data_IF_814022985222
#
_entry.id   IF_814022985222
#
_cell.length_a   1.000
_cell.length_b   1.000
_cell.length_c   1.000
_cell.angle_alpha   90.00
_cell.angle_beta   90.00
_cell.angle_gamma   90.00
#
_symmetry.space_group_name_H-M   'P 1'
#
loop_
_entity.id
_entity.type
_entity.pdbx_description
1 polymer ?
#
# COMPACT_ATOMS: atom_id res chain seq x y z
N UNK A 1 -2.83 7.42 -13.30
CA UNK A 1 -1.66 6.70 -13.84
C UNK A 1 -0.14 6.07 -12.57
N UNK A 2 0.83 6.60 -12.46
CA UNK A 2 1.50 6.67 -11.57
C UNK A 2 1.30 6.95 -10.60
N UNK A 3 0.15 7.97 -10.16
CA UNK A 3 -0.79 7.83 -8.84
C UNK A 3 -0.84 6.30 -8.44
N UNK A 4 -2.32 5.86 -9.11
CA UNK A 4 -2.89 4.90 -9.27
C UNK A 4 -2.11 3.47 -8.56
N UNK A 5 -0.93 3.37 -9.58
CA UNK A 5 -0.10 2.36 -9.25
C UNK A 5 0.95 2.61 -7.75
N UNK A 6 1.27 3.44 -7.54
CA UNK A 6 1.83 3.97 -6.11
C UNK A 6 0.57 3.62 -4.90
N UNK A 7 -0.56 3.65 -4.94
CA UNK A 7 -1.87 3.36 -4.27
C UNK A 7 -1.86 1.91 -4.52
N UNK A 8 -1.83 1.53 -5.58
CA UNK A 8 -1.91 -0.07 -5.52
C UNK A 8 -0.97 -0.86 -4.73
N UNK A 9 0.17 -0.62 -5.16
CA UNK A 9 1.52 -0.84 -4.55
C UNK A 9 1.47 -0.52 -2.63
N UNK A 10 0.96 0.87 -2.06
CA UNK A 10 0.73 0.86 -0.92
C UNK A 10 -0.52 -0.12 -0.05
N UNK A 11 -1.42 -0.24 -0.93
CA UNK A 11 -2.26 -0.33 0.08
C UNK A 11 -3.12 -1.78 -0.72
N UNK A 12 -2.84 -2.20 -1.86
CA UNK A 12 -3.69 -3.48 -2.61
C UNK A 12 -2.69 -4.80 -2.86
N UNK A 13 -1.85 -4.22 -3.59
CA UNK A 13 -1.11 -5.02 -4.23
C UNK A 13 -0.15 -6.05 -3.41
N UNK A 14 -0.52 -7.15 -3.02
CA UNK A 14 0.27 -7.89 -2.03
C UNK A 14 0.65 -9.30 -2.82
N UNK A 15 2.22 -9.81 -2.63
CA UNK A 15 2.57 -10.98 -3.34
C UNK A 15 2.66 -11.82 -2.30
N UNK A 16 1.89 -12.78 -2.27
CA UNK A 16 2.14 -14.02 -1.37
C UNK A 16 2.93 -15.03 -2.28
N UNK A 17 3.69 -15.77 -1.19
CA UNK A 17 4.84 -17.31 -1.93
C UNK A 17 3.99 -17.83 -0.81
N UNK A 18 4.26 -19.49 -1.13
CA UNK A 18 4.30 -20.57 -1.02
C UNK A 18 5.53 -20.56 0.84
N UNK A 19 5.07 -21.32 1.69
CA UNK A 19 6.12 -21.42 2.86
C UNK A 19 6.27 -22.94 2.99
N UNK A 20 6.26 -23.30 3.90
CA UNK A 20 6.82 -24.44 4.72
C UNK A 20 5.26 -24.76 5.44
N UNK A 21 4.76 -24.01 6.26
CA UNK A 21 2.96 -23.89 6.66
C UNK A 21 2.05 -23.87 5.55
N UNK A 22 2.08 -23.57 4.59
CA UNK A 22 0.65 -23.56 3.73
C UNK A 22 0.53 -25.09 3.54
N UNK A 23 -0.94 -25.41 3.43
CA UNK A 23 -1.59 -26.75 3.45
C UNK A 23 -0.79 -27.36 1.63
N UNK A 24 -0.69 -28.47 1.93
CA UNK A 24 0.55 -29.29 1.08
C UNK A 24 -0.93 -29.52 -0.15
N UNK A 25 -2.08 -29.13 -0.12
CA UNK A 25 -3.25 -29.41 -1.23
C UNK A 25 -2.97 -28.22 -2.66
N UNK A 26 -2.05 -27.40 -2.08
CA UNK A 26 -2.17 -26.06 -2.76
C UNK A 26 -0.84 -26.55 -4.34
N UNK A 27 -1.20 -25.87 -5.28
CA UNK A 27 -0.80 -26.92 -6.90
C UNK A 27 1.15 -25.73 -6.34
N UNK A 28 2.02 -26.84 -6.71
CA UNK A 28 3.27 -25.88 -6.80
C UNK A 28 4.79 -26.68 -5.29
N UNK A 29 5.69 -25.87 -4.85
CA UNK A 29 6.20 -26.62 -4.10
C UNK A 29 6.58 -25.34 -3.32
N UNK A 30 7.55 -25.35 -1.97
CA UNK A 30 7.63 -24.34 -1.27
C UNK A 30 8.41 -22.98 -1.88
N UNK A 31 8.30 -21.94 -1.96
CA UNK A 31 8.78 -20.59 -2.89
C UNK A 31 7.44 -20.49 -4.69
N UNK A 32 6.65 -21.42 -4.48
CA UNK A 32 5.75 -21.10 -5.45
C UNK A 32 4.99 -19.42 -5.37
N UNK A 33 4.43 -18.99 -6.11
CA UNK A 33 3.73 -17.87 -6.05
C UNK A 33 2.17 -18.36 -5.91
N UNK A 34 1.89 -17.50 -4.60
CA UNK A 34 0.17 -18.37 -4.47
C UNK A 34 -0.51 -16.84 -5.19
N UNK A 35 0.02 -15.67 -5.60
CA UNK A 35 -0.91 -14.43 -6.17
C UNK A 35 -0.44 -14.44 -7.60
N UNK A 36 -0.60 -15.08 -8.78
CA UNK A 36 -0.14 -15.90 -10.01
C UNK A 36 -1.39 -15.54 -10.77
N UNK A 37 -2.25 -14.38 -11.14
CA UNK A 37 -3.28 -14.12 -11.51
C UNK A 37 -3.94 -12.81 -11.05
N UNK A 38 -5.13 -12.61 -11.89
CA UNK A 38 -5.58 -11.28 -11.33
C UNK A 38 -6.95 -11.25 -10.55
N UNK A 39 -6.94 -13.17 -10.16
CA UNK A 39 -7.94 -13.42 -9.62
C UNK A 39 -7.29 -13.25 -7.57
N UNK A 40 -6.32 -13.31 -7.91
CA UNK A 40 -5.27 -13.53 -6.30
C UNK A 40 -4.25 -12.36 -6.22
N UNK A 41 -4.17 -11.68 -7.24
CA UNK A 41 -3.43 -10.23 -7.31
C UNK A 41 -3.87 -9.16 -7.69
N UNK A 42 -4.07 -8.47 -6.51
CA UNK A 42 -5.42 -7.25 -7.07
C UNK A 42 -4.78 -6.14 -7.31
N UNK A 43 -4.58 -5.35 -8.51
CA UNK A 43 -4.22 -4.26 -9.18
C UNK A 43 -5.72 -3.33 -8.58
N UNK A 44 -5.34 -1.64 -8.33
CA UNK A 44 -6.46 -1.22 -8.03
C UNK A 44 -7.33 -0.91 -9.50
N UNK A 45 -8.65 -0.91 -9.11
CA UNK A 45 -10.01 -0.63 -10.29
C UNK A 45 -10.39 0.32 -10.23
N UNK A 46 -11.56 0.65 -11.08
CA UNK A 46 -11.93 2.45 -10.94
C UNK A 46 -12.55 2.65 -9.32
N UNK A 47 -12.66 1.58 -8.55
CA UNK A 47 -13.94 1.40 -7.30
C UNK A 47 -12.34 2.54 -6.16
N UNK A 48 -11.12 2.30 -6.40
CA UNK A 48 -9.86 2.15 -5.43
C UNK A 48 -9.53 3.39 -5.84
N UNK A 49 -9.93 4.49 -6.95
CA UNK A 49 -9.10 5.61 -7.02
C UNK A 49 -10.24 6.68 -6.35
N UNK A 50 -9.22 7.79 -5.65
CA UNK A 50 -9.91 8.39 -4.93
C UNK A 50 -11.15 9.60 -5.86
N UNK A 51 -12.52 9.59 -5.09
CA UNK A 51 -13.29 10.04 -5.22
C UNK A 51 -13.58 11.37 -5.92
N UNK A 52 -12.75 12.59 -5.49
CA UNK A 52 -11.99 13.67 -5.79
C UNK A 52 -10.37 13.51 -5.85
N UNK A 53 -9.92 13.43 -7.33
CA UNK A 53 -8.34 13.68 -7.26
C UNK A 53 -8.35 14.74 -7.97
N UNK A 54 -7.28 15.94 -7.30
CA UNK A 54 -7.26 17.00 -8.00
C UNK A 54 -5.41 17.14 -8.53
N UNK A 55 -5.57 17.77 -9.74
CA UNK A 55 -4.71 17.47 -10.64
C UNK A 55 -4.34 18.60 -10.95
N UNK A 56 -2.97 19.86 -10.72
CA UNK A 56 -2.56 20.65 -11.21
C UNK A 56 -0.73 20.42 -11.69
N UNK A 57 -0.80 21.09 -13.04
CA UNK A 57 0.58 21.48 -13.24
C UNK A 57 1.47 22.83 -12.56
N UNK A 58 2.26 23.03 -12.71
CA UNK A 58 2.88 23.99 -11.73
C UNK A 58 2.88 24.55 -13.04
N UNK A 59 2.17 26.34 -13.06
CA UNK A 59 1.92 27.32 -14.26
C UNK A 59 3.04 28.12 -14.53
N UNK A 60 3.37 28.57 -13.02
CA UNK A 60 5.19 29.30 -13.30
C UNK A 60 6.46 29.06 -13.84
N UNK A 61 7.04 29.73 -14.40
CA UNK A 61 8.23 29.20 -15.89
C UNK A 61 9.15 29.36 -14.92
N UNK A 62 9.24 27.41 -14.63
CA UNK A 62 10.26 26.86 -13.45
C UNK A 62 11.22 26.69 -14.90
N UNK A 63 11.71 27.24 -15.77
CA UNK A 63 12.72 27.55 -16.47
C UNK A 63 13.37 25.75 -16.54
N UNK A 64 13.60 25.30 -17.54
CA UNK A 64 14.44 23.75 -17.65
C UNK A 64 15.08 23.28 -19.18
N UNK A 65 15.84 24.84 -19.28
CA UNK A 65 16.86 24.73 -20.68
C UNK A 65 17.66 23.59 -20.81
N UNK A 66 17.93 23.22 -20.05
CA UNK A 66 18.30 21.79 -20.14
C UNK A 66 17.82 19.98 -21.05
N UNK A 67 16.37 20.79 -20.83
CA UNK A 67 15.52 19.78 -21.46
C UNK A 67 14.84 20.21 -22.78
N UNK A 68 14.41 18.81 -23.70
CA UNK A 68 14.21 19.40 -25.08
C UNK A 68 13.03 20.00 -24.69
N UNK A 69 12.16 21.26 -24.84
CA UNK A 69 11.23 22.19 -25.24
C UNK A 69 10.91 22.74 -23.65
N UNK A 70 12.16 22.28 -22.62
CA UNK A 70 11.66 23.14 -21.21
C UNK A 70 10.98 22.20 -20.43
N UNK A 71 10.49 20.93 -21.35
CA UNK A 71 9.91 19.31 -20.52
C UNK A 71 10.45 18.82 -19.63
N UNK A 72 9.70 18.15 -18.48
CA UNK A 72 10.45 17.48 -17.28
C UNK A 72 9.39 15.92 -17.43
N UNK A 73 10.77 14.95 -17.03
CA UNK A 73 10.07 13.91 -16.85
C UNK A 73 9.05 13.57 -15.90
N UNK A 74 7.85 12.97 -15.90
CA UNK A 74 6.72 12.48 -15.35
C UNK A 74 6.89 11.02 -14.99
N UNK A 75 7.34 10.20 -15.59
CA UNK A 75 6.67 8.83 -15.71
C UNK A 75 6.77 8.09 -13.76
N UNK A 76 7.91 7.73 -13.72
CA UNK A 76 7.67 7.51 -11.53
C UNK A 76 7.70 8.30 -11.48
N UNK A 77 7.70 9.83 -10.96
CA UNK A 77 7.66 11.02 -9.84
C UNK A 77 6.55 10.00 -8.79
N UNK A 78 5.02 10.46 -9.86
CA UNK A 78 3.66 10.26 -9.13
C UNK A 78 4.19 9.22 -8.67
N UNK A 79 4.10 8.27 -9.11
CA UNK A 79 4.51 6.63 -8.18
C UNK A 79 3.98 6.98 -6.45
N UNK A 80 5.85 7.60 -6.05
CA UNK A 80 5.98 8.06 -4.98
C UNK A 80 4.96 8.77 -3.94
N UNK A 81 4.09 9.66 -4.92
CA UNK A 81 2.75 10.37 -4.02
C UNK A 81 1.89 9.19 -3.48
N UNK A 82 2.01 7.88 -3.95
CA UNK A 82 0.62 6.62 -3.47
C UNK A 82 1.46 6.45 -1.95
N UNK A 83 2.50 7.20 -1.61
CA UNK A 83 3.32 7.04 0.18
C UNK A 83 1.87 7.57 0.77
N UNK A 84 1.00 8.77 0.44
CA UNK A 84 0.27 9.89 1.28
C UNK A 84 -0.96 9.22 1.45
N UNK A 85 -1.35 8.41 0.38
CA UNK A 85 -2.52 6.98 1.02
C UNK A 85 -2.46 6.26 2.19
N UNK A 86 -0.82 5.61 2.06
CA UNK A 86 -0.67 4.42 3.20
C UNK A 86 -0.81 5.65 4.24
N UNK A 87 0.25 6.37 4.33
CA UNK A 87 0.38 7.08 5.66
C UNK A 87 -1.03 7.70 6.46
N UNK A 88 -2.23 8.58 5.73
CA UNK A 88 -3.27 9.09 5.91
C UNK A 88 -4.49 6.94 6.71
N UNK A 89 -3.91 6.13 5.87
CA UNK A 89 -4.31 5.06 6.37
C UNK A 89 -3.48 4.60 8.03
N UNK A 90 -2.42 4.81 8.14
CA UNK A 90 -1.81 4.97 9.32
C UNK A 90 -2.23 6.01 10.11
N UNK A 91 -2.37 7.01 10.02
CA UNK A 91 -2.72 8.26 10.66
C UNK A 91 -4.16 7.76 11.30
N UNK A 92 -5.36 7.10 10.18
CA UNK A 92 -6.51 7.08 10.46
C UNK A 92 -6.67 5.21 11.59
N UNK A 93 -5.80 4.55 11.67
CA UNK A 93 -5.78 3.76 12.47
C UNK A 93 -4.81 3.98 13.98
N UNK A 94 -4.30 5.15 13.93
CA UNK A 94 -3.43 6.03 15.31
C UNK A 94 -4.79 6.34 16.00
N UNK A 95 -5.52 7.20 14.94
CA UNK A 95 -6.14 7.93 15.82
C UNK A 95 -6.05 8.81 17.19
N UNK A 96 -6.74 9.12 18.11
CA UNK A 96 -6.08 9.60 18.72
C UNK A 96 -5.19 9.31 19.98
N UNK A 97 -5.07 7.69 19.63
CA UNK A 97 -4.02 7.89 20.76
C UNK A 97 -2.62 7.86 20.05
N UNK A 98 -2.09 8.82 18.83
CA UNK A 98 -1.32 9.89 18.86
C UNK A 98 -0.86 10.43 19.63
N UNK A 99 -2.02 11.19 20.07
CA UNK A 99 -1.75 12.02 21.72
C UNK A 99 -0.49 11.32 22.70
N UNK A 100 -0.61 9.90 22.63
CA UNK A 100 -0.27 9.13 24.00
C UNK A 100 1.29 8.69 23.54
N UNK A 101 1.58 9.15 22.05
CA UNK A 101 3.07 8.97 21.94
C UNK A 101 3.23 7.10 21.65
N UNK A 102 2.29 6.47 20.88
CA UNK A 102 2.14 4.76 20.87
C UNK A 102 2.46 5.47 19.01
N UNK A 103 3.52 4.55 18.65
CA UNK A 103 4.03 4.30 17.26
C UNK A 103 3.79 3.16 17.32
N UNK A 104 2.53 2.82 16.21
CA UNK A 104 2.49 1.13 15.60
C UNK A 104 2.72 0.73 14.50
N UNK A 105 3.88 0.16 14.14
CA UNK A 105 3.37 -0.67 13.31
C UNK A 105 2.88 -1.10 12.27
N UNK A 106 3.30 -0.20 11.35
CA UNK A 106 2.20 -1.23 9.79
C UNK A 106 3.10 -1.18 8.74
N UNK A 107 2.91 -2.45 8.24
CA UNK A 107 3.96 -2.87 7.03
C UNK A 107 2.98 -2.05 5.68
N UNK A 108 3.67 -2.06 4.47
CA UNK A 108 3.01 -1.46 3.26
C UNK A 108 3.10 -3.14 2.63
N UNK A 109 2.28 -3.93 1.73
CA UNK A 109 1.22 -2.77 1.67
C UNK A 109 -0.07 -3.00 3.08
N UNK A 110 -0.58 -1.79 3.74
CA UNK A 110 -1.22 -1.62 4.28
C UNK A 110 -3.07 -2.43 3.66
N UNK A 111 -2.87 -3.92 3.72
CA UNK A 111 -4.48 -4.59 3.26
C UNK A 111 -5.66 -4.34 4.37
N UNK A 112 -5.95 -4.28 3.92
CA UNK A 112 -7.56 -4.67 4.97
C UNK A 112 -7.55 -5.17 6.22
N UNK A 113 -6.32 -6.80 6.14
CA UNK A 113 -5.93 -7.48 7.03
C UNK A 113 -5.12 -6.34 8.17
N UNK A 114 -3.97 -6.40 7.57
CA UNK A 114 -2.90 -5.10 8.52
C UNK A 114 -3.95 -3.87 9.27
N UNK A 115 -4.42 -3.31 8.21
CA UNK A 115 -5.29 -2.67 8.80
C UNK A 115 -5.84 -2.44 10.30
N UNK A 116 -6.90 -3.58 9.87
CA UNK A 116 -7.86 -4.41 11.06
C UNK A 116 -6.94 -4.48 12.32
N UNK A 117 -5.78 -5.06 12.40
CA UNK A 117 -4.73 -5.05 12.88
C UNK A 117 -4.28 -4.18 13.95
N UNK A 118 -4.22 -3.19 13.27
CA UNK A 118 -3.23 -1.78 13.78
C UNK A 118 -4.77 -1.13 14.01
N UNK A 119 -5.71 -0.98 13.80
CA UNK A 119 -6.97 -0.71 14.73
C UNK A 119 -7.17 -1.40 15.96
N UNK A 120 -7.03 -2.41 16.00
CA UNK A 120 -7.10 -3.24 16.98
C UNK A 120 -6.19 -3.06 18.06
N UNK A 121 -5.08 -2.99 17.28
CA UNK A 121 -3.53 -2.64 18.70
C UNK A 121 -4.25 -1.72 19.30
N UNK A 122 -4.13 -0.64 18.21
CA UNK A 122 -4.72 0.86 18.76
C UNK A 122 -5.80 0.40 19.63
N UNK A 123 -6.93 0.08 19.70
CA UNK A 123 -7.47 -0.10 20.70
C UNK A 123 -7.29 -0.79 22.47
N UNK A 124 -6.12 -1.85 22.12
CA UNK A 124 -5.81 -2.38 23.16
C UNK A 124 -6.09 -3.55 23.13
N UNK A 125 -6.97 -4.14 22.22
CA UNK A 125 -6.87 -5.47 21.98
C UNK A 125 -5.80 -6.39 21.91
N UNK A 126 -5.70 -7.62 22.72
CA UNK A 126 -4.71 -8.70 22.71
C UNK A 126 -3.86 -9.40 21.12
N UNK A 127 -2.62 -8.95 20.76
CA UNK A 127 -1.85 -9.74 19.48
C UNK A 127 -2.28 -10.74 19.43
N UNK A 128 -2.34 -11.62 20.35
CA UNK A 128 -1.94 -13.37 20.26
C UNK A 128 -3.46 -14.11 18.99
N UNK A 129 -4.54 -12.85 19.03
CA UNK A 129 -5.97 -13.61 18.53
C UNK A 129 -5.84 -12.98 17.22
N UNK A 130 -4.28 -12.06 16.94
CA UNK A 130 -4.74 -11.17 15.58
C UNK A 130 -3.90 -10.88 14.51
N UNK A 131 -2.30 -11.61 14.89
CA UNK A 131 -1.88 -12.02 14.09
C UNK A 131 -0.96 -13.12 14.23
N UNK A 132 -2.22 -14.41 13.35
CA UNK A 132 -1.32 -15.73 12.91
C UNK A 132 -0.23 -15.46 12.16
N UNK A 133 1.20 -15.80 12.83
CA UNK A 133 2.27 -16.20 12.08
C UNK A 133 2.48 -16.56 10.76
N UNK A 134 2.14 -14.97 10.03
CA UNK A 134 2.24 -15.68 8.52
C UNK A 134 3.13 -14.60 8.17
N UNK A 135 3.80 -16.43 8.07
CA UNK A 135 5.05 -16.34 7.20
C UNK A 135 4.69 -16.11 5.89
N UNK A 136 4.42 -14.62 5.19
CA UNK A 136 4.87 -14.34 3.79
C UNK A 136 6.14 -15.09 3.05
#
# INVERSE_FOLDING_TARGET
GGFTQGLGLMLTEELKRRDETNHAWLRGGVGSSLTNGPGNYKIPSSDDVPRDLRVSLIRDEVPNEKASGGSKAVGEPPLALGVSAFLAAKAACLGDTAAGGVDLELDSPATAERLSWCASAARGESDAALRPELHV
#
